data_IF_988341684489
#
_entry.id   IF_988341684489
#
_cell.length_a   1.000
_cell.length_b   1.000
_cell.length_c   1.000
_cell.angle_alpha   90.00
_cell.angle_beta   90.00
_cell.angle_gamma   90.00
#
_symmetry.space_group_name_H-M   'P 1'
#
loop_
_entity.id
_entity.type
_entity.pdbx_description
1 polymer ?
#
# COMPACT_ATOMS: atom_id res chain seq x y z
N UNK A 1 10.15 -24.20 -3.73
CA UNK A 1 11.00 -23.58 -3.64
C UNK A 1 10.67 -22.45 -4.68
N UNK A 2 9.97 -22.58 -5.67
CA UNK A 2 9.22 -21.60 -6.79
C UNK A 2 7.85 -20.98 -6.26
N UNK A 3 7.05 -21.28 -5.31
CA UNK A 3 6.15 -20.50 -4.60
C UNK A 3 6.32 -19.76 -3.83
N UNK A 4 7.39 -19.83 -2.47
CA UNK A 4 7.62 -18.76 -2.03
C UNK A 4 8.30 -17.24 -2.48
N UNK A 5 9.03 -17.65 -3.53
CA UNK A 5 9.35 -16.53 -4.06
C UNK A 5 8.74 -15.52 -5.28
N UNK A 6 7.77 -16.73 -5.69
CA UNK A 6 6.93 -16.04 -6.17
C UNK A 6 6.18 -15.63 -5.23
N UNK A 7 5.52 -15.68 -4.41
CA UNK A 7 4.91 -15.44 -3.31
C UNK A 7 5.21 -14.10 -2.74
N UNK A 8 6.65 -13.88 -2.42
CA UNK A 8 7.32 -12.85 -2.23
C UNK A 8 7.25 -11.97 -2.93
N UNK A 9 7.86 -11.99 -4.06
CA UNK A 9 7.41 -11.11 -5.60
C UNK A 9 6.06 -10.43 -5.65
N UNK A 10 4.94 -11.43 -5.40
CA UNK A 10 3.15 -11.00 -5.36
C UNK A 10 3.39 -10.28 -4.35
N UNK A 11 3.59 -10.33 -3.32
CA UNK A 11 3.13 -9.36 -2.28
C UNK A 11 4.22 -7.86 -2.40
N UNK A 12 5.62 -7.83 -3.23
CA UNK A 12 5.97 -6.70 -3.35
C UNK A 12 5.12 -5.95 -4.26
N UNK A 13 5.04 -6.73 -4.90
CA UNK A 13 4.11 -5.94 -5.93
C UNK A 13 2.50 -5.58 -5.98
N UNK A 14 2.15 -6.20 -5.03
CA UNK A 14 0.87 -5.80 -4.67
C UNK A 14 1.20 -4.18 -3.79
N UNK A 15 2.22 -4.43 -2.50
CA UNK A 15 2.03 -3.16 -2.00
C UNK A 15 3.05 -2.17 -2.92
N UNK A 16 3.49 -2.40 -3.75
CA UNK A 16 4.10 -1.12 -4.70
C UNK A 16 3.01 -0.41 -5.35
N UNK A 17 1.94 -1.52 -5.89
CA UNK A 17 0.59 -1.14 -6.53
C UNK A 17 -0.15 -0.17 -5.80
N UNK A 18 -0.73 -0.91 -4.75
CA UNK A 18 -0.81 0.01 -3.25
C UNK A 18 -0.09 1.24 -3.02
N UNK A 19 0.47 1.16 -3.42
CA UNK A 19 1.50 2.52 -2.96
C UNK A 19 1.17 3.83 -4.14
N UNK A 20 0.89 3.41 -5.28
CA UNK A 20 0.42 4.11 -6.35
C UNK A 20 -0.44 4.50 -6.64
N UNK A 21 -1.66 3.35 -5.96
CA UNK A 21 -3.17 3.71 -6.26
C UNK A 21 -3.78 4.64 -4.98
N UNK A 22 -3.14 4.35 -3.80
CA UNK A 22 -3.50 4.79 -2.73
C UNK A 22 -3.08 6.57 -3.02
N UNK A 23 -1.76 6.50 -3.60
CA UNK A 23 -1.33 8.00 -3.66
C UNK A 23 -2.27 8.92 -4.93
N UNK A 24 -2.74 8.22 -5.96
CA UNK A 24 -3.42 8.49 -7.13
C UNK A 24 -4.69 8.97 -6.51
N UNK A 25 -5.21 8.17 -5.63
CA UNK A 25 -6.65 8.09 -5.11
C UNK A 25 -6.62 9.39 -4.60
N UNK A 26 -6.27 10.03 -3.15
CA UNK A 26 -5.39 10.74 -2.51
C UNK A 26 -5.77 12.32 -3.05
N UNK A 27 -4.88 12.38 -4.25
CA UNK A 27 -4.63 13.25 -5.63
C UNK A 27 -6.42 13.53 -5.83
N UNK A 28 -6.72 12.47 -6.36
CA UNK A 28 -8.08 12.49 -7.05
C UNK A 28 -9.05 13.30 -6.07
N UNK A 29 -8.78 12.69 -4.97
CA UNK A 29 -9.93 12.84 -3.93
C UNK A 29 -10.04 14.41 -3.27
N UNK A 30 -8.52 15.19 -3.19
CA UNK A 30 -8.90 16.16 -2.81
C UNK A 30 -9.15 17.29 -3.68
N UNK A 31 -8.81 17.26 -5.33
CA UNK A 31 -9.67 17.44 -6.27
C UNK A 31 -10.98 17.66 -6.26
N UNK A 32 -11.78 16.69 -5.64
CA UNK A 32 -12.74 16.17 -5.57
C UNK A 32 -13.55 17.43 -4.68
N UNK A 33 -12.55 17.01 -3.59
CA UNK A 33 -12.99 18.64 -2.10
C UNK A 33 -12.79 19.40 -2.86
N UNK A 34 -12.30 19.60 -3.88
CA UNK A 34 -11.52 21.30 -4.14
C UNK A 34 -13.30 21.62 -4.84
N UNK A 35 -13.39 20.79 -5.73
CA UNK A 35 -14.83 21.15 -6.55
C UNK A 35 -16.20 20.86 -6.33
N UNK A 36 -16.58 19.90 -5.61
CA UNK A 36 -17.16 18.73 -5.31
C UNK A 36 -18.14 19.70 -3.98
N UNK A 37 -17.34 20.65 -2.69
CA UNK A 37 -17.95 21.31 -1.29
C UNK A 37 -17.85 22.91 -1.85
N UNK A 38 -18.65 23.41 -0.72
CA UNK A 38 -18.70 24.33 -0.94
C UNK A 38 -17.53 25.53 -0.26
N UNK A 39 -17.05 24.66 0.53
CA UNK A 39 -15.80 25.50 1.56
C UNK A 39 -14.80 23.91 1.14
N UNK A 40 -13.61 24.21 1.45
CA UNK A 40 -12.79 23.09 1.40
C UNK A 40 -12.90 22.21 2.97
N UNK A 41 -13.37 22.94 4.16
CA UNK A 41 -13.67 22.23 5.32
C UNK A 41 -14.51 21.57 5.24
N UNK A 42 -15.19 21.58 4.00
CA UNK A 42 -16.62 20.93 4.26
C UNK A 42 -16.49 19.04 3.53
N UNK A 43 -16.60 18.65 4.61
CA UNK A 43 -16.18 16.85 4.05
C UNK A 43 -16.79 16.21 3.10
N UNK A 44 -18.42 16.82 3.09
CA UNK A 44 -19.53 15.95 1.98
C UNK A 44 -19.67 16.22 0.66
N UNK A 45 -19.53 15.94 -0.21
CA UNK A 45 -20.03 16.25 -1.97
C UNK A 45 -21.23 16.70 -2.07
N UNK A 46 -21.24 17.86 -2.62
CA UNK A 46 -22.40 17.91 -3.36
C UNK A 46 -22.96 17.36 -4.02
N UNK A 47 -21.91 16.58 -4.85
CA UNK A 47 -22.50 16.05 -6.27
C UNK A 47 -23.13 14.76 -6.19
N UNK A 48 -22.49 14.30 -5.19
CA UNK A 48 -22.84 12.35 -4.87
C UNK A 48 -23.09 12.21 -3.15
N UNK A 49 -23.08 13.14 -2.47
CA UNK A 49 -23.06 13.07 -1.19
C UNK A 49 -22.04 12.22 -0.62
N UNK A 50 -20.99 11.87 -0.85
CA UNK A 50 -19.65 11.25 -0.32
C UNK A 50 -19.35 12.13 0.88
N UNK A 51 -18.69 11.24 1.99
CA UNK A 51 -17.39 11.41 2.50
C UNK A 51 -16.20 11.35 2.25
N UNK A 52 -15.35 12.56 1.51
CA UNK A 52 -14.14 12.66 0.94
C UNK A 52 -13.75 12.61 2.06
N UNK A 53 -13.44 13.25 3.10
CA UNK A 53 -12.71 13.12 4.17
C UNK A 53 -12.50 11.70 4.83
N UNK A 54 -13.44 11.21 4.96
CA UNK A 54 -13.46 9.65 5.66
C UNK A 54 -12.60 8.79 4.02
N UNK A 55 -12.51 9.45 3.06
CA UNK A 55 -11.94 8.64 1.50
C UNK A 55 -10.42 8.59 1.62
N UNK A 56 -9.85 10.09 2.21
CA UNK A 56 -8.95 10.45 1.98
C UNK A 56 -8.07 9.97 3.39
N UNK A 57 -8.88 9.96 4.16
CA UNK A 57 -8.08 9.40 5.71
C UNK A 57 -7.97 7.87 5.44
N UNK A 58 -8.79 7.44 4.80
CA UNK A 58 -9.36 5.58 4.71
C UNK A 58 -7.71 5.22 3.70
N UNK A 59 -7.87 6.34 2.98
CA UNK A 59 -6.16 6.25 1.66
C UNK A 59 -5.48 6.60 1.92
N UNK A 60 -5.17 7.29 3.00
CA UNK A 60 -4.05 7.78 3.82
C UNK A 60 -3.10 6.49 4.54
N UNK A 61 -4.54 5.65 5.34
CA UNK A 61 -4.01 4.70 6.13
C UNK A 61 -3.57 3.44 5.08
N UNK A 62 -4.44 2.96 4.28
CA UNK A 62 -3.42 1.87 3.39
C UNK A 62 -2.55 2.28 2.64
N UNK A 63 -2.24 3.53 2.38
CA UNK A 63 -0.80 4.19 2.10
C UNK A 63 0.44 3.86 3.16
N UNK A 64 -0.17 4.00 4.29
CA UNK A 64 1.09 4.58 5.53
C UNK A 64 1.14 2.17 5.60
N UNK A 65 0.44 1.74 5.50
CA UNK A 65 0.36 0.02 5.62
C UNK A 65 0.85 -0.35 4.36
N UNK A 66 0.62 0.15 3.12
CA UNK A 66 1.79 -0.30 2.25
C UNK A 66 3.03 -0.17 2.31
N UNK A 67 3.05 1.20 2.73
CA UNK A 67 5.08 1.34 2.98
C UNK A 67 5.76 0.25 4.06
N UNK A 68 4.90 0.41 5.10
CA UNK A 68 5.30 -0.53 5.94
C UNK A 68 5.63 -2.00 5.89
N UNK A 69 4.44 -2.38 5.45
CA UNK A 69 4.32 -4.06 4.35
C UNK A 69 5.37 -4.05 3.55
N UNK A 70 5.81 -3.29 2.73
CA UNK A 70 6.82 -3.20 1.35
C UNK A 70 8.56 -2.74 2.34
N UNK A 71 8.19 -1.94 3.19
CA UNK A 71 9.96 -1.86 4.36
C UNK A 71 10.13 -3.12 5.31
N UNK A 72 8.78 -3.71 5.25
CA UNK A 72 9.24 -5.07 6.27
C UNK A 72 9.58 -6.45 5.22
N UNK A 73 9.24 -6.15 4.09
CA UNK A 73 9.48 -7.18 3.06
C UNK A 73 11.02 -6.95 2.74
N UNK A 74 11.32 -5.69 2.25
CA UNK A 74 12.32 -5.48 2.14
C UNK A 74 13.33 -6.19 3.29
N UNK A 75 13.25 -5.52 4.74
CA UNK A 75 14.08 -5.71 5.75
C UNK A 75 14.35 -7.62 5.64
N UNK A 76 13.19 -8.30 5.76
CA UNK A 76 12.97 -9.54 5.67
C UNK A 76 13.68 -10.32 4.65
N UNK A 77 13.85 -9.42 3.62
CA UNK A 77 14.14 -10.40 2.49
C UNK A 77 15.18 -11.41 2.68
N UNK A 78 16.20 -10.95 3.34
CA UNK A 78 17.65 -11.71 3.25
C UNK A 78 16.86 -12.91 4.19
N UNK A 79 16.25 -12.97 4.93
CA UNK A 79 15.53 -14.16 6.00
C UNK A 79 14.71 -14.79 5.10
N UNK A 80 14.10 -14.04 3.93
CA UNK A 80 13.39 -14.89 3.51
C UNK A 80 13.52 -15.96 1.92
N UNK A 81 14.84 -15.61 1.52
CA UNK A 81 15.44 -15.64 0.02
C UNK A 81 16.99 -16.18 0.36
N UNK A 82 16.92 -16.32 1.54
CA UNK A 82 18.57 -17.54 1.99
C UNK A 82 18.24 -18.44 2.98
N UNK A 83 17.26 -19.24 3.06
CA UNK A 83 17.28 -20.07 3.85
C UNK A 83 17.83 -21.35 2.98
N UNK A 84 17.94 -21.57 1.64
CA UNK A 84 18.80 -22.03 0.71
C UNK A 84 20.76 -23.12 1.39
N UNK A 85 21.09 -21.49 2.43
CA UNK A 85 22.76 -21.87 2.46
C UNK A 85 22.93 -22.43 4.00
N UNK A 86 21.62 -22.55 4.78
CA UNK A 86 22.05 -23.24 6.04
C UNK A 86 21.95 -24.82 5.65
N UNK A 87 21.00 -25.38 4.79
CA UNK A 87 20.17 -26.64 5.46
C UNK A 87 21.58 -27.54 4.25
N UNK A 88 22.10 -26.91 3.29
CA UNK A 88 23.34 -28.07 2.55
C UNK A 88 24.59 -27.50 3.54
N UNK A 89 24.57 -26.68 4.81
CA UNK A 89 25.84 -26.68 5.50
C UNK A 89 25.89 -27.47 6.51
N UNK A 90 24.18 -28.21 6.73
CA UNK A 90 24.11 -28.85 8.11
C UNK A 90 24.04 -30.62 7.30
N UNK A 91 24.50 -30.76 6.51
CA UNK A 91 24.27 -31.71 6.11
C UNK A 91 26.29 -32.68 5.57
N UNK A 92 26.71 -31.58 5.67
CA UNK A 92 28.09 -31.78 4.74
C UNK A 92 29.21 -31.86 5.92
#
# INVERSE_FOLDING_TARGET
MIKRKFVYFLLVTISVLGILISHYGIINTMVSLKYETENIQDCISNVNGENLCITIRNLKIIFVFSVLLLAALIYFRKKILNQKKETELRFK
#
